data_IF_771837729688
#
_entry.id   IF_771837729688
#
_cell.length_a   1.000
_cell.length_b   1.000
_cell.length_c   1.000
_cell.angle_alpha   90.00
_cell.angle_beta   90.00
_cell.angle_gamma   90.00
#
_symmetry.space_group_name_H-M   'P 1'
#
loop_
_entity.id
_entity.type
_entity.pdbx_description
1 polymer ?
#
# COMPACT_ATOMS: atom_id res chain seq x y z
N UNK A 1 14.19 6.84 4.18
CA UNK A 1 13.20 6.14 3.21
C UNK A 1 12.31 7.00 2.42
N UNK A 2 13.15 6.76 1.39
CA UNK A 2 12.95 7.50 -0.10
C UNK A 2 11.67 7.81 -0.45
N UNK A 3 11.01 8.73 -1.13
CA UNK A 3 9.93 9.02 -1.82
C UNK A 3 10.04 8.15 -3.08
N UNK A 4 11.10 8.00 -3.90
CA UNK A 4 10.76 7.10 -5.06
C UNK A 4 10.62 5.22 -4.04
N UNK A 5 11.03 5.07 -3.39
CA UNK A 5 10.80 3.83 -2.37
C UNK A 5 9.55 3.44 -2.37
N UNK A 6 8.70 4.57 -2.02
CA UNK A 6 7.32 4.77 -1.21
C UNK A 6 6.53 4.76 -2.42
N UNK A 7 6.64 5.69 -3.27
CA UNK A 7 5.89 5.31 -4.75
C UNK A 7 6.07 4.22 -5.56
N UNK A 8 7.45 3.14 -5.65
CA UNK A 8 7.64 2.18 -5.95
C UNK A 8 6.32 1.05 -4.71
N UNK A 9 6.76 1.08 -3.75
CA UNK A 9 5.41 0.34 -2.80
C UNK A 9 4.60 0.53 -3.17
N UNK A 10 3.77 1.05 -3.75
CA UNK A 10 2.59 2.22 -3.60
C UNK A 10 1.56 1.18 -5.24
N UNK A 11 2.72 1.46 -5.98
CA UNK A 11 2.53 0.93 -7.56
C UNK A 11 2.37 -0.55 -7.08
N UNK A 12 3.37 -1.44 -6.61
CA UNK A 12 3.43 -2.69 -6.63
C UNK A 12 2.16 -3.33 -5.97
N UNK A 13 2.08 -2.78 -4.80
CA UNK A 13 1.09 -3.35 -3.37
C UNK A 13 -0.46 -2.83 -4.69
N UNK A 14 -0.57 -2.13 -5.61
CA UNK A 14 -1.93 -1.72 -5.95
C UNK A 14 -2.17 -2.75 -7.02
N UNK A 15 -0.86 -3.36 -7.71
CA UNK A 15 -1.55 -4.73 -8.49
C UNK A 15 -1.50 -5.58 -8.18
N UNK A 16 -1.45 -5.69 -6.58
CA UNK A 16 -1.57 -7.39 -5.86
C UNK A 16 -2.53 -6.77 -4.74
N UNK A 17 -3.98 -7.09 -5.21
CA UNK A 17 -4.83 -6.59 -4.58
C UNK A 17 -5.34 -7.60 -3.00
N UNK A 18 -4.98 -9.07 -2.63
CA UNK A 18 -4.54 -9.68 -2.14
C UNK A 18 -3.78 -9.04 -0.76
N UNK A 19 -2.99 -8.18 -1.45
CA UNK A 19 -2.35 -7.34 0.40
C UNK A 19 -3.50 -6.53 0.77
N UNK A 20 -4.29 -5.72 -0.10
CA UNK A 20 -4.38 -4.23 0.31
C UNK A 20 -6.37 -4.49 0.34
N UNK A 21 -6.89 -5.68 -0.48
CA UNK A 21 -8.27 -5.27 -0.72
C UNK A 21 -9.23 -6.76 -0.10
N UNK A 22 -9.66 -5.99 1.12
CA UNK A 22 -10.23 -6.94 2.42
C UNK A 22 -11.67 -7.98 1.69
N UNK A 23 -11.97 -7.51 0.64
CA UNK A 23 -12.77 -7.70 -0.27
C UNK A 23 -13.06 -9.09 -0.90
N UNK A 24 -11.14 -9.36 -1.07
CA UNK A 24 -10.91 -10.46 -2.05
C UNK A 24 -10.40 -11.67 -1.15
N UNK A 25 -10.95 -13.24 -1.47
CA UNK A 25 -10.49 -13.99 -0.81
C UNK A 25 -8.91 -14.25 -0.65
N UNK A 26 -8.17 -13.78 -1.53
CA UNK A 26 -6.44 -14.23 -1.62
C UNK A 26 -5.94 -13.07 -0.22
N UNK A 27 -7.10 -12.02 -0.20
CA UNK A 27 -6.50 -11.09 1.39
C UNK A 27 -7.17 -12.32 2.57
N UNK A 28 -7.73 -13.40 2.65
CA UNK A 28 -7.67 -14.13 3.67
C UNK A 28 -6.58 -15.30 4.05
N UNK A 29 -6.07 -15.32 2.68
CA UNK A 29 -4.90 -16.14 2.89
C UNK A 29 -3.87 -16.35 3.32
N UNK A 30 -2.89 -16.06 4.21
CA UNK A 30 -1.39 -15.87 4.43
C UNK A 30 -0.70 -16.22 3.88
N UNK A 31 -0.59 -17.17 2.81
CA UNK A 31 0.60 -17.36 2.00
C UNK A 31 0.41 -16.81 0.95
N UNK A 32 -0.88 -16.54 0.10
CA UNK A 32 -0.58 -15.81 -1.18
C UNK A 32 -0.40 -14.04 -0.87
N UNK A 33 -0.58 -13.75 0.26
CA UNK A 33 0.01 -12.26 0.99
C UNK A 33 1.25 -12.65 0.86
N UNK A 34 1.81 -13.65 1.80
CA UNK A 34 3.22 -13.53 2.13
C UNK A 34 4.30 -13.37 0.60
N UNK A 35 3.60 -14.38 -0.55
CA UNK A 35 4.07 -14.88 -1.59
C UNK A 35 4.12 -13.46 -2.69
N UNK A 36 2.81 -12.87 -2.83
CA UNK A 36 3.14 -11.65 -3.21
C UNK A 36 4.02 -10.40 -2.84
N UNK A 37 4.13 -9.97 -1.23
CA UNK A 37 5.46 -9.37 -0.75
C UNK A 37 6.64 -9.62 -0.76
N UNK A 38 6.78 -11.22 -0.98
CA UNK A 38 8.13 -11.43 -1.56
C UNK A 38 8.20 -11.34 -3.08
N UNK A 39 7.47 -11.25 -3.88
CA UNK A 39 7.35 -10.48 -5.17
C UNK A 39 7.77 -9.29 -5.18
N UNK A 40 6.99 -8.60 -4.95
CA UNK A 40 7.05 -7.03 -4.27
C UNK A 40 8.39 -6.63 -3.72
N UNK A 41 8.64 -7.47 -3.08
CA UNK A 41 10.29 -7.03 -2.43
C UNK A 41 11.49 -7.69 -3.67
N UNK A 42 11.57 -8.72 -4.13
CA UNK A 42 12.46 -9.34 -5.73
C UNK A 42 12.31 -7.92 -6.43
N UNK A 43 11.23 -8.10 -6.71
CA UNK A 43 11.44 -6.82 -8.05
C UNK A 43 11.98 -5.22 -7.39
N UNK A 44 11.62 -4.81 -6.33
CA UNK A 44 12.66 -3.65 -5.39
C UNK A 44 13.85 -3.65 -5.62
N UNK A 45 13.92 -4.86 -5.13
CA UNK A 45 15.62 -5.24 -5.37
C UNK A 45 16.12 -5.12 -6.67
N UNK A 46 15.56 -5.75 -7.43
CA UNK A 46 16.11 -5.57 -9.19
C UNK A 46 15.87 -4.65 -9.65
N UNK A 47 15.20 -3.91 -9.04
CA UNK A 47 15.65 -2.27 -9.25
C UNK A 47 16.75 -1.33 -8.26
N UNK A 48 16.92 -2.03 -7.70
CA UNK A 48 18.50 -1.55 -6.73
C UNK A 48 17.88 -0.96 -5.30
N UNK A 49 16.66 -1.34 -4.93
CA UNK A 49 16.47 -1.34 -3.44
C UNK A 49 16.93 -1.92 -2.39
N UNK A 50 17.57 -1.84 -1.46
CA UNK A 50 18.17 -2.33 -0.71
C UNK A 50 17.10 -2.56 0.43
N UNK A 51 16.17 -3.97 0.08
CA UNK A 51 14.38 -3.66 1.11
C UNK A 51 14.02 -5.11 1.00
N UNK A 52 13.61 -6.05 1.85
CA UNK A 52 13.17 -7.06 3.01
C UNK A 52 11.40 -6.83 3.03
N UNK A 53 11.07 -7.93 3.36
CA UNK A 53 9.75 -8.74 3.21
C UNK A 53 9.20 -7.39 4.90
N UNK A 54 10.10 -7.35 5.48
CA UNK A 54 9.67 -6.53 6.74
C UNK A 54 9.51 -5.05 6.82
N UNK A 55 10.77 -4.73 6.02
CA UNK A 55 10.78 -3.25 5.40
C UNK A 55 9.95 -2.93 4.95
N UNK A 56 9.49 -3.32 3.84
CA UNK A 56 8.21 -3.17 2.83
C UNK A 56 7.04 -3.00 3.44
N UNK A 57 6.55 -4.12 4.53
CA UNK A 57 5.21 -4.44 5.15
C UNK A 57 5.23 -3.39 5.73
N UNK A 58 6.42 -2.50 6.55
CA UNK A 58 6.44 -1.70 7.65
C UNK A 58 6.26 0.01 6.92
N UNK A 59 6.96 0.15 5.84
CA UNK A 59 6.74 1.15 4.60
C UNK A 59 5.15 1.43 4.26
N UNK A 60 4.69 0.40 3.92
CA UNK A 60 2.92 0.56 3.62
C UNK A 60 1.85 0.84 4.65
N UNK A 61 2.67 -0.03 5.72
CA UNK A 61 1.98 0.17 7.01
C UNK A 61 1.69 1.72 7.23
N UNK A 62 2.75 2.22 7.36
CA UNK A 62 3.14 3.49 7.58
C UNK A 62 2.16 4.52 6.56
N UNK A 63 2.25 4.09 5.96
CA UNK A 63 1.96 4.87 4.44
C UNK A 63 -0.09 4.85 4.73
N UNK A 64 -0.82 3.37 4.43
CA UNK A 64 -1.86 3.53 4.97
C UNK A 64 -2.46 3.89 6.33
N UNK A 65 -1.72 3.83 7.15
CA UNK A 65 -1.86 4.72 8.49
C UNK A 65 -2.31 6.03 8.60
N UNK A 66 -0.73 6.78 7.51
CA UNK A 66 -1.01 8.10 7.80
C UNK A 66 -2.27 8.45 6.44
N UNK A 67 -2.50 7.43 5.71
CA UNK A 67 -3.84 8.02 4.96
C UNK A 67 -5.04 7.59 5.43
N UNK A 68 -5.23 6.36 6.27
CA UNK A 68 -6.49 6.22 7.19
C UNK A 68 -6.77 7.44 8.13
N UNK A 69 -5.57 8.09 8.58
CA UNK A 69 -5.71 9.24 9.67
C UNK A 69 -6.37 10.49 9.15
N UNK A 70 -5.64 10.30 7.92
CA UNK A 70 -6.21 12.01 7.34
C UNK A 70 -7.07 12.18 6.69
N UNK A 71 -8.11 10.90 6.12
CA UNK A 71 -9.31 10.12 5.73
C UNK A 71 -10.01 10.41 7.06
N UNK A 72 -9.52 10.11 8.11
CA UNK A 72 -10.45 10.63 9.65
C UNK A 72 -10.63 11.82 10.30
N UNK A 73 -9.51 12.23 9.47
CA UNK A 73 -9.50 13.77 10.58
C UNK A 73 -9.74 14.99 9.10
N UNK A 74 -9.55 14.51 7.99
CA UNK A 74 -9.98 15.61 7.03
C UNK A 74 -10.69 15.78 6.24
N UNK A 75 -12.25 15.93 5.85
CA UNK A 75 -13.08 16.03 5.24
C UNK A 75 -12.46 16.35 3.56
N UNK A 76 -12.84 15.65 2.54
CA UNK A 76 -12.82 15.38 1.54
C UNK A 76 -12.56 16.98 0.66
N UNK A 77 -11.51 18.01 0.29
CA UNK A 77 -11.17 18.98 0.28
C UNK A 77 -10.61 20.23 1.07
N UNK A 78 -10.47 19.19 2.41
CA UNK A 78 -9.93 20.28 3.59
C UNK A 78 -8.43 20.27 3.77
N UNK A 79 -7.93 19.40 3.06
CA UNK A 79 -5.93 18.89 3.32
C UNK A 79 -5.33 19.39 2.33
N UNK A 80 -4.09 20.13 2.49
CA UNK A 80 -2.95 19.94 1.73
C UNK A 80 -2.88 18.56 1.03
N UNK A 81 -3.07 18.12 -0.42
CA UNK A 81 -2.47 17.37 -0.97
C UNK A 81 -1.67 16.67 -0.91
N UNK A 82 -1.63 15.31 0.00
CA UNK A 82 -0.18 14.69 0.41
C UNK A 82 -0.27 13.96 -1.02
N UNK A 83 1.30 14.03 -1.29
CA UNK A 83 2.15 13.60 -2.36
C UNK A 83 1.58 12.17 -2.52
N UNK A 84 0.92 11.12 -2.05
CA UNK A 84 0.79 10.11 -2.29
C UNK A 84 -0.88 9.84 -2.34
N UNK A 85 -1.85 11.04 -1.90
CA UNK A 85 -3.08 11.08 -1.95
C UNK A 85 -3.57 9.94 -3.14
N UNK A 86 -3.81 10.38 -4.67
CA UNK A 86 -3.82 10.39 -5.69
C UNK A 86 -3.26 8.53 -5.19
N UNK A 87 -1.96 8.08 -5.85
CA UNK A 87 -1.50 6.76 -5.39
C UNK A 87 -2.50 6.11 -4.36
N UNK A 88 -2.67 6.76 -3.65
CA UNK A 88 -3.43 5.19 -2.59
C UNK A 88 -5.11 5.59 -2.81
N UNK A 89 -5.74 6.30 -3.58
CA UNK A 89 -7.16 6.18 -3.87
C UNK A 89 -8.09 5.16 -4.09
N UNK A 90 -7.02 4.00 -4.38
CA UNK A 90 -7.94 2.85 -4.87
C UNK A 90 -8.05 2.39 -3.78
N UNK A 91 -7.55 2.03 -2.02
CA UNK A 91 -7.96 1.63 -1.17
C UNK A 91 -9.30 2.63 -0.71
N UNK A 92 -9.54 3.53 -1.27
CA UNK A 92 -11.07 3.87 -0.60
C UNK A 92 -11.82 3.22 -1.83
N UNK A 93 -11.52 2.60 -2.85
CA UNK A 93 -13.08 2.16 -3.58
C UNK A 93 -13.09 0.73 -2.91
N UNK A 94 -12.24 -0.28 -2.41
CA UNK A 94 -12.90 -0.86 -1.91
C UNK A 94 -13.78 -1.20 -0.20
N UNK A 95 -13.96 0.25 0.06
CA UNK A 95 -14.33 0.85 1.38
C UNK A 95 -16.27 0.87 1.38
N UNK A 96 -16.55 0.99 0.08
CA UNK A 96 -17.87 0.84 -0.28
C UNK A 96 -18.42 -0.30 -0.42
N UNK A 97 -19.56 -0.52 0.35
CA UNK A 97 -20.84 -1.51 0.18
C UNK A 97 -20.42 -2.57 0.77
N UNK A 98 -21.51 -3.35 2.39
CA UNK A 98 -22.31 -2.59 2.59
C UNK A 98 -22.35 -3.02 4.13
#
# INVERSE_FOLDING_TARGET
MDRKFKLAIIARVERHPEIWNFTSEDYKKQEVRMTAWEQIVSELQAEGYETDVQSAKTAWKRLKDTFSKRLKHYPPGAAKAWVYDDDLQFLMSTTSTG
#
